data_IF_467750262534
#
_entry.id   IF_467750262534
#
_cell.length_a   1.000
_cell.length_b   1.000
_cell.length_c   1.000
_cell.angle_alpha   90.00
_cell.angle_beta   90.00
_cell.angle_gamma   90.00
#
_symmetry.space_group_name_H-M   'P 1'
#
loop_
_entity.id
_entity.type
_entity.pdbx_description
1 polymer ?
#
# COMPACT_ATOMS: atom_id res chain seq x y z
N UNK A 1 8.57 6.14 -35.27
CA UNK A 1 6.82 5.23 -34.18
C UNK A 1 7.83 5.30 -32.97
N UNK A 2 7.07 6.42 -32.06
CA UNK A 2 7.17 6.28 -30.41
C UNK A 2 7.27 5.41 -29.90
N UNK A 3 8.46 4.77 -29.08
CA UNK A 3 8.38 3.89 -27.99
C UNK A 3 7.83 4.91 -26.41
N UNK A 4 6.79 4.32 -25.98
CA UNK A 4 6.00 4.92 -25.10
C UNK A 4 7.13 4.88 -24.04
N UNK A 5 7.70 5.96 -23.64
CA UNK A 5 8.33 6.09 -22.12
C UNK A 5 7.06 5.88 -21.18
N UNK A 6 6.91 4.34 -20.68
CA UNK A 6 6.31 3.86 -19.58
C UNK A 6 7.62 4.26 -18.34
N UNK A 7 8.36 5.66 -18.09
CA UNK A 7 9.02 5.32 -17.29
C UNK A 7 8.47 6.14 -15.56
N UNK A 8 7.52 5.20 -15.11
CA UNK A 8 7.16 5.78 -13.51
C UNK A 8 8.25 6.09 -13.29
N UNK A 9 8.74 7.44 -13.05
CA UNK A 9 9.48 8.43 -12.16
C UNK A 9 9.10 7.96 -10.51
N UNK A 10 9.67 8.11 -9.93
CA UNK A 10 9.44 7.39 -8.24
C UNK A 10 8.86 8.79 -8.09
N UNK A 11 8.53 9.99 -8.50
CA UNK A 11 8.76 11.42 -8.36
C UNK A 11 7.12 11.73 -8.82
N UNK A 12 6.36 11.09 -9.36
CA UNK A 12 5.27 10.99 -9.90
C UNK A 12 3.71 10.00 -9.04
N UNK A 13 4.28 9.08 -8.22
CA UNK A 13 3.27 8.09 -7.13
C UNK A 13 2.92 9.32 -6.38
N UNK A 14 1.55 8.84 -6.57
CA UNK A 14 0.55 9.02 -5.42
C UNK A 14 0.76 8.85 -4.22
N UNK A 15 1.38 9.59 -3.18
CA UNK A 15 1.96 9.68 -1.85
C UNK A 15 1.01 10.31 -0.53
N UNK A 16 0.84 9.28 0.74
CA UNK A 16 0.48 10.26 1.65
C UNK A 16 1.77 9.75 2.32
N UNK A 17 1.70 11.06 3.35
CA UNK A 17 2.17 11.20 4.72
C UNK A 17 1.47 11.58 5.56
N UNK A 18 2.20 10.85 6.70
CA UNK A 18 0.84 11.22 7.92
C UNK A 18 1.35 10.67 9.36
N UNK A 19 1.18 10.69 10.38
CA UNK A 19 1.10 10.39 11.59
C UNK A 19 0.53 9.26 12.18
N UNK A 20 1.01 7.88 11.99
CA UNK A 20 0.49 7.19 12.66
C UNK A 20 -0.50 7.37 14.17
N UNK A 21 -2.21 6.95 13.91
CA UNK A 21 -3.02 7.14 14.90
C UNK A 21 -3.65 5.90 15.33
N UNK A 22 -4.51 6.35 17.12
CA UNK A 22 -4.90 5.01 17.05
C UNK A 22 -6.28 4.88 16.58
N UNK A 23 -6.01 3.88 15.79
CA UNK A 23 -7.74 3.13 15.15
C UNK A 23 -8.52 2.48 16.27
N UNK A 24 -9.45 1.92 15.54
CA UNK A 24 -10.66 1.07 16.37
C UNK A 24 -9.86 -0.73 16.90
N UNK A 25 -8.61 -0.65 16.12
CA UNK A 25 -7.94 -2.35 16.48
C UNK A 25 -8.33 -3.18 16.21
N UNK A 26 -9.34 -3.44 15.29
CA UNK A 26 -10.49 -4.15 14.48
C UNK A 26 -9.16 -5.23 14.17
N UNK A 27 -8.37 -4.89 13.18
CA UNK A 27 -6.83 -5.51 12.56
C UNK A 27 -6.64 -6.43 13.42
N UNK A 28 -5.94 -6.42 14.60
CA UNK A 28 -5.47 -7.08 16.01
C UNK A 28 -6.26 -7.69 16.25
N UNK A 29 -7.69 -7.68 16.57
CA UNK A 29 -8.20 -8.96 16.92
C UNK A 29 -8.32 -9.74 15.64
N UNK A 30 -8.03 -9.67 14.22
CA UNK A 30 -8.10 -10.26 13.30
C UNK A 30 -6.98 -10.89 13.00
N UNK A 31 -5.90 -10.85 13.26
CA UNK A 31 -4.39 -10.79 13.30
C UNK A 31 -3.73 -10.44 11.82
N UNK A 32 -4.63 -9.30 11.82
CA UNK A 32 -3.91 -8.36 11.24
C UNK A 32 -4.23 -6.85 11.09
N UNK A 33 -2.90 -6.51 12.16
CA UNK A 33 -2.30 -5.25 12.49
C UNK A 33 -2.04 -4.07 11.78
N UNK A 34 -3.44 -3.12 11.82
CA UNK A 34 -3.33 -2.02 10.98
C UNK A 34 -2.97 -0.89 11.54
N UNK A 35 -2.24 0.11 10.96
CA UNK A 35 -1.78 1.67 11.15
C UNK A 35 -2.54 2.44 10.23
N UNK A 36 -3.19 3.25 11.25
CA UNK A 36 -4.51 4.57 10.84
C UNK A 36 -3.52 5.10 10.44
N UNK A 37 -3.86 6.24 9.43
CA UNK A 37 -2.93 7.28 8.95
C UNK A 37 -3.33 8.61 9.34
N UNK A 38 -3.18 9.20 10.29
CA UNK A 38 -3.61 10.67 10.62
C UNK A 38 -3.82 12.15 9.12
N UNK A 39 -4.34 11.87 8.59
CA UNK A 39 -4.26 12.70 7.20
C UNK A 39 -5.87 13.04 6.98
N UNK A 40 -5.63 14.48 6.04
CA UNK A 40 -6.55 14.54 5.14
C UNK A 40 -7.11 13.42 3.97
N UNK A 41 -8.44 13.04 3.44
CA UNK A 41 -8.15 11.83 2.51
C UNK A 41 -8.78 12.71 1.19
N UNK A 42 -9.19 13.70 1.17
CA UNK A 42 -9.79 14.43 0.04
C UNK A 42 -9.00 13.89 -1.43
N UNK A 43 -9.64 13.69 -2.47
CA UNK A 43 -8.86 13.33 -3.44
C UNK A 43 -8.12 11.85 -3.70
N UNK A 44 -8.32 11.05 -2.92
CA UNK A 44 -8.09 9.63 -3.14
C UNK A 44 -9.30 8.84 -2.92
N UNK A 45 -9.11 7.69 -4.08
CA UNK A 45 -10.32 6.97 -4.71
C UNK A 45 -10.16 5.87 -3.53
N UNK A 46 -11.50 5.03 -3.18
CA UNK A 46 -11.69 3.75 -2.24
C UNK A 46 -10.93 2.54 -2.67
N UNK A 47 -10.82 2.08 -1.92
CA UNK A 47 -9.83 0.79 -2.36
C UNK A 47 -8.96 -0.04 -2.00
N UNK A 48 -8.21 -0.83 -2.02
CA UNK A 48 -7.30 -1.36 -1.40
C UNK A 48 -5.90 -1.30 -2.43
N UNK A 49 -4.64 -0.80 -1.75
CA UNK A 49 -3.27 -0.67 -2.68
C UNK A 49 -2.36 -1.29 -2.03
N UNK A 50 -1.84 -1.96 -3.18
CA UNK A 50 -0.20 -2.19 -2.40
C UNK A 50 0.48 -1.03 -2.42
N UNK A 51 1.07 -0.62 -1.65
CA UNK A 51 1.70 0.56 -0.71
C UNK A 51 3.60 0.13 -0.57
N UNK A 52 4.40 1.23 -1.05
CA UNK A 52 5.25 1.16 -0.48
C UNK A 52 5.49 1.86 0.91
N UNK A 53 6.19 1.59 1.84
CA UNK A 53 6.28 2.14 3.40
C UNK A 53 7.10 2.90 3.62
N UNK A 54 7.82 3.97 3.33
CA UNK A 54 8.70 4.88 4.46
C UNK A 54 8.96 4.94 5.80
N UNK A 55 9.55 4.56 6.80
CA UNK A 55 9.60 4.62 8.27
C UNK A 55 11.16 4.64 8.53
N UNK A 56 11.78 5.82 9.04
CA UNK A 56 12.76 6.06 9.36
C UNK A 56 14.03 5.79 8.67
N UNK A 57 14.22 5.88 7.53
CA UNK A 57 14.90 5.64 6.33
C UNK A 57 14.66 4.46 5.73
N UNK A 58 14.06 3.43 6.33
CA UNK A 58 13.79 2.23 6.05
C UNK A 58 12.75 2.19 4.88
N UNK A 59 12.54 0.79 4.01
CA UNK A 59 11.72 1.07 2.83
C UNK A 59 10.86 -0.41 3.28
N UNK A 60 9.35 -0.62 3.66
CA UNK A 60 8.60 -1.78 3.78
C UNK A 60 7.40 -1.89 2.48
N UNK A 61 7.52 -3.01 2.26
CA UNK A 61 5.89 -3.48 1.33
C UNK A 61 4.50 -2.94 2.67
N UNK A 62 3.78 -3.07 2.02
CA UNK A 62 2.41 -2.88 3.14
C UNK A 62 1.12 -3.16 1.65
N UNK A 63 -0.22 -3.05 2.48
CA UNK A 63 -1.52 -2.84 1.91
C UNK A 63 -2.09 -2.37 2.75
N UNK A 64 -3.01 -0.89 1.74
CA UNK A 64 -3.22 0.01 2.23
C UNK A 64 -4.72 -0.32 2.04
N UNK A 65 -5.61 -0.12 3.09
CA UNK A 65 -6.87 0.51 2.71
C UNK A 65 -7.20 2.06 2.79
N UNK A 66 -8.22 2.18 2.08
CA UNK A 66 -8.35 3.61 1.38
C UNK A 66 -10.19 3.35 1.42
N UNK A 67 -11.01 3.78 2.44
CA UNK A 67 -12.64 3.23 2.63
C UNK A 67 -13.13 4.06 3.45
N UNK A 68 -14.49 4.35 3.32
CA UNK A 68 -15.52 4.87 4.33
C UNK A 68 -16.21 4.52 5.34
N UNK A 69 -15.84 4.63 6.54
CA UNK A 69 -16.40 3.74 8.00
C UNK A 69 -17.20 4.15 7.92
N UNK A 70 -18.30 3.49 8.43
CA UNK A 70 -20.15 3.66 8.86
C UNK A 70 -19.31 4.19 10.16
N UNK A 71 -19.93 5.41 10.85
CA UNK A 71 -20.02 5.75 11.91
C UNK A 71 -21.92 5.54 12.56
N UNK A 72 -21.52 5.41 13.54
CA UNK A 72 -23.07 5.65 13.82
C UNK A 72 -23.52 6.75 14.28
N UNK A 73 -23.98 7.97 13.96
CA UNK A 73 -24.54 9.32 14.54
C UNK A 73 -23.54 10.79 14.12
N UNK A 74 -22.24 10.32 13.26
CA UNK A 74 -22.01 11.94 13.03
C UNK A 74 -21.21 11.57 11.71
N UNK A 75 -21.27 12.05 10.27
CA UNK A 75 -20.00 12.48 9.01
C UNK A 75 -19.44 10.81 9.14
N UNK A 76 -19.88 10.35 7.18
CA UNK A 76 -19.14 9.24 7.17
C UNK A 76 -17.64 10.23 6.72
N UNK A 77 -16.73 9.07 7.53
CA UNK A 77 -15.03 9.83 7.47
C UNK A 77 -14.77 8.55 7.14
N UNK A 78 -13.78 9.03 5.59
CA UNK A 78 -13.09 8.42 4.88
C UNK A 78 -11.92 7.88 6.07
N UNK A 79 -11.11 6.97 5.74
CA UNK A 79 -9.68 6.79 6.42
C UNK A 79 -8.64 5.91 5.95
N UNK A 80 -7.55 6.09 6.38
CA UNK A 80 -6.41 5.08 5.70
C UNK A 80 -5.77 4.41 6.24
N UNK A 81 -6.27 2.95 6.27
CA UNK A 81 -5.28 2.26 7.23
C UNK A 81 -4.33 1.29 6.62
N UNK A 82 -3.07 1.12 7.04
CA UNK A 82 -2.42 0.53 6.71
C UNK A 82 -1.75 -0.61 7.26
N UNK A 83 -1.29 -1.98 6.44
CA UNK A 83 -1.06 -3.06 6.89
C UNK A 83 0.57 -3.64 6.29
N UNK A 84 1.30 -3.12 7.40
CA UNK A 84 2.72 -3.52 6.88
C UNK A 84 3.36 -5.19 6.72
N UNK A 85 3.74 -5.10 5.64
CA UNK A 85 3.93 -6.75 5.64
C UNK A 85 5.19 -7.01 6.30
N UNK A 86 5.38 -8.32 7.27
CA UNK A 86 5.95 -8.67 7.69
C UNK A 86 7.14 -8.04 8.84
N UNK A 87 6.06 -7.09 9.56
CA UNK A 87 6.33 -6.01 10.38
C UNK A 87 5.74 -6.43 11.64
N UNK A 88 6.49 -6.24 12.81
CA UNK A 88 6.21 -6.61 14.22
C UNK A 88 6.26 -5.62 14.80
N UNK A 89 6.67 -4.68 14.96
CA UNK A 89 7.20 -2.98 15.55
C UNK A 89 6.27 -1.86 15.91
N UNK A 90 5.83 -1.40 17.08
CA UNK A 90 4.75 -0.66 17.72
C UNK A 90 5.26 0.70 17.12
N UNK A 91 4.40 1.60 15.77
CA UNK A 91 4.66 2.49 15.28
C UNK A 91 3.81 3.87 15.47
N UNK A 92 2.81 3.48 17.16
CA UNK A 92 2.06 4.59 16.97
C UNK A 92 2.76 6.58 17.65
N UNK A 93 2.46 7.18 16.91
CA UNK A 93 3.31 8.68 16.71
C UNK A 93 4.22 8.40 15.90
N UNK A 94 4.71 7.41 15.20
CA UNK A 94 5.57 8.20 14.33
C UNK A 94 4.89 8.79 12.68
N UNK A 95 5.75 9.08 11.90
CA UNK A 95 5.31 9.80 10.45
C UNK A 95 5.91 8.39 9.89
N UNK A 96 4.92 8.38 8.83
CA UNK A 96 4.97 7.20 7.75
C UNK A 96 4.89 8.27 6.38
N UNK A 97 5.75 7.87 4.97
CA UNK A 97 5.44 7.76 3.86
C UNK A 97 4.51 6.48 3.14
N UNK A 98 3.24 6.80 2.95
CA UNK A 98 2.80 5.57 1.49
C UNK A 98 2.43 5.79 0.86
N UNK A 99 3.54 5.33 -0.37
CA UNK A 99 3.55 5.56 -2.09
C UNK A 99 2.16 4.33 -2.29
N UNK A 100 1.19 5.24 -3.28
CA UNK A 100 0.43 4.05 -3.63
C UNK A 100 0.90 3.72 -5.14
N UNK A 101 1.42 2.02 -5.26
CA UNK A 101 1.73 1.75 -5.69
C UNK A 101 0.75 1.08 -6.93
N UNK A 102 -0.11 0.25 -6.96
CA UNK A 102 -0.96 0.00 -7.93
C UNK A 102 -2.03 -0.69 -7.04
N UNK A 103 -3.38 -0.61 -7.42
CA UNK A 103 -4.70 -0.79 -7.09
C UNK A 103 -5.10 -2.46 -7.36
N UNK A 104 -5.02 -2.95 -5.45
CA UNK A 104 -5.48 -4.38 -5.54
C UNK A 104 -7.07 -4.54 -6.04
N UNK A 105 -8.00 -4.26 -5.28
CA UNK A 105 -9.34 -3.88 -5.66
C UNK A 105 -10.03 -2.96 -4.65
N UNK A 106 -11.04 -2.78 -5.81
CA UNK A 106 -12.27 -1.77 -4.99
C UNK A 106 -12.93 -2.08 -3.71
N UNK A 107 -12.99 -0.93 -3.30
CA UNK A 107 -13.60 -1.39 -1.71
C UNK A 107 -14.80 -2.15 -2.07
N UNK A 108 -15.26 -3.00 -0.90
CA UNK A 108 -16.29 -4.03 -1.03
C UNK A 108 -16.65 -4.19 0.60
N UNK A 109 -18.24 -4.25 0.63
CA UNK A 109 -18.80 -5.08 2.32
C UNK A 109 -18.43 -6.16 1.99
N UNK A 110 -18.30 -6.26 3.81
CA UNK A 110 -18.71 -8.35 4.04
C UNK A 110 -19.11 -8.35 5.05
N UNK A 111 -20.66 -9.38 4.56
CA UNK A 111 -21.96 -9.95 5.62
C UNK A 111 -21.23 -10.73 6.91
N UNK A 112 -19.92 -10.99 6.86
CA UNK A 112 -19.59 -11.59 8.28
C UNK A 112 -17.79 -11.13 8.73
N UNK A 113 -17.19 -11.18 9.54
CA UNK A 113 -15.85 -10.85 9.51
C UNK A 113 -15.04 -12.31 9.17
N UNK A 114 -15.19 -13.51 9.47
CA UNK A 114 -14.94 -14.50 8.65
C UNK A 114 -14.51 -14.48 7.16
N UNK A 115 -15.41 -13.49 6.16
CA UNK A 115 -15.26 -13.20 5.19
C UNK A 115 -14.59 -12.12 4.89
N UNK A 116 -14.89 -11.02 5.85
CA UNK A 116 -13.48 -9.67 5.56
C UNK A 116 -11.88 -10.80 5.78
N UNK A 117 -11.62 -11.35 6.84
CA UNK A 117 -10.39 -11.87 6.64
C UNK A 117 -9.87 -12.77 5.93
N UNK A 118 -10.88 -13.92 5.39
CA UNK A 118 -10.50 -14.56 3.77
C UNK A 118 -10.22 -13.55 2.87
N UNK A 119 -10.68 -12.12 3.26
CA UNK A 119 -10.35 -11.56 2.10
C UNK A 119 -9.38 -10.77 1.67
N UNK A 120 -8.78 -10.38 3.47
CA UNK A 120 -7.64 -10.16 3.47
C UNK A 120 -6.54 -10.50 3.33
N UNK A 121 -7.22 -11.91 4.01
CA UNK A 121 -5.52 -13.08 3.50
C UNK A 121 -5.53 -13.09 1.37
N UNK A 122 -6.53 -12.65 0.77
CA UNK A 122 -6.05 -12.69 -0.34
C UNK A 122 -5.54 -11.42 -0.70
N UNK A 123 -6.08 -10.31 -0.05
CA UNK A 123 -5.17 -9.12 -0.78
C UNK A 123 -4.05 -9.12 -0.57
N UNK A 124 -3.94 -9.34 0.94
CA UNK A 124 -2.11 -9.61 1.13
C UNK A 124 -1.04 -10.59 0.04
N UNK A 125 -2.24 -11.59 0.28
CA UNK A 125 -1.42 -12.41 -1.22
C UNK A 125 -1.16 -11.63 -2.79
N UNK A 126 -2.22 -11.32 -2.91
CA UNK A 126 -1.94 -10.46 -4.20
C UNK A 126 -1.15 -9.87 -4.25
N UNK A 127 -1.10 -8.83 -3.52
CA UNK A 127 -0.10 -7.64 -3.14
C UNK A 127 1.31 -8.31 -2.89
N UNK A 128 1.73 -9.06 -2.38
CA UNK A 128 3.12 -9.59 -2.19
C UNK A 128 3.70 -10.51 -3.41
N UNK A 129 2.68 -10.86 -4.35
CA UNK A 129 2.71 -11.52 -5.75
C UNK A 129 2.84 -10.31 -6.63
N UNK A 130 2.03 -9.49 -6.90
CA UNK A 130 2.66 -8.20 -7.75
C UNK A 130 3.69 -7.71 -7.25
N UNK A 131 4.13 -7.42 -6.08
CA UNK A 131 5.39 -6.82 -5.61
C UNK A 131 7.05 -7.50 -6.37
N UNK A 132 6.48 -9.29 -6.39
CA UNK A 132 7.39 -10.00 -6.73
C UNK A 132 7.64 -9.66 -7.91
N UNK A 133 6.52 -9.75 -8.74
CA UNK A 133 7.18 -9.40 -9.82
C UNK A 133 7.44 -8.05 -10.71
N UNK A 134 6.69 -7.01 -10.07
CA UNK A 134 7.88 -5.74 -9.80
C UNK A 134 8.94 -5.79 -9.69
N UNK A 135 9.19 -6.40 -8.80
CA UNK A 135 10.72 -6.58 -8.52
C UNK A 135 11.64 -7.20 -9.59
N UNK A 136 11.21 -8.57 -9.98
CA UNK A 136 11.53 -9.17 -11.44
C UNK A 136 11.80 -8.29 -12.30
N UNK A 137 11.05 -7.85 -13.01
CA UNK A 137 10.62 -7.17 -14.29
C UNK A 137 12.04 -5.81 -13.95
N UNK A 138 12.02 -5.51 -12.80
CA UNK A 138 13.24 -4.06 -12.82
C UNK A 138 14.87 -4.91 -12.57
N UNK A 139 14.61 -6.17 -12.25
CA UNK A 139 16.08 -6.89 -12.51
C UNK A 139 16.21 -6.78 -13.81
N UNK A 140 15.35 -7.60 -14.41
CA UNK A 140 15.69 -7.87 -15.70
C UNK A 140 15.71 -6.41 -16.51
N UNK A 141 14.83 -5.22 -16.22
CA UNK A 141 15.31 -4.36 -17.34
C UNK A 141 16.79 -3.61 -17.14
N UNK A 142 17.63 -4.08 -15.91
CA UNK A 142 18.30 -3.12 -14.97
C UNK A 142 19.67 -4.13 -15.87
N UNK A 143 19.81 -5.87 -16.08
CA UNK A 143 20.44 -6.20 -16.60
C UNK A 143 20.53 -6.22 -18.37
N UNK A 144 19.28 -6.03 -18.82
CA UNK A 144 19.44 -5.34 -20.50
C UNK A 144 20.28 -3.92 -20.83
N UNK A 145 19.37 -3.01 -19.27
CA UNK A 145 20.11 -2.16 -19.99
C UNK A 145 22.34 -2.13 -19.43
N UNK A 146 22.41 -2.41 -18.72
CA UNK A 146 23.99 -2.70 -18.66
C UNK A 146 24.88 -3.82 -19.27
N UNK A 147 23.97 -4.45 -20.17
CA UNK A 147 24.57 -5.09 -21.14
C UNK A 147 24.71 -4.21 -22.62
N UNK A 148 23.59 -3.19 -22.54
CA UNK A 148 23.65 -2.39 -24.12
C UNK A 148 24.82 -1.57 -24.03
N UNK A 149 25.14 -0.95 -22.68
CA UNK A 149 26.06 0.13 -22.32
C UNK A 149 27.31 -0.67 -22.25
N UNK A 150 28.05 -1.74 -22.90
CA UNK A 150 29.23 -2.33 -22.77
C UNK A 150 29.56 -1.62 -23.98
N UNK A 151 30.67 -1.36 -23.80
CA UNK A 151 31.73 -0.78 -25.54
C UNK A 151 32.26 -2.06 -26.18
N UNK A 152 31.43 -1.87 -27.37
CA UNK A 152 32.10 -2.91 -28.63
C UNK A 152 33.62 -3.00 -28.56
N UNK A 153 34.53 -3.76 -27.87
CA UNK A 153 35.27 -4.31 -28.11
C UNK A 153 35.88 -4.61 -29.73
#
# INVERSE_FOLDING_TARGET
MQLAKDHYSLEELVSVSGKVVQGRKIGREINFPTANIGVATDGFENGVYGVYVSLNGEFYRGVMNIGVKPSFGSQLKKTMEVHILNFHNDIYGQIITCQLIFKVREERKFPSIELLKQQISRDILDATQKFNLIGLANKIQNDYRSKQDRPLN
#
